data_IF_409947952266
#
_entry.id   IF_409947952266
#
_cell.length_a   1.000
_cell.length_b   1.000
_cell.length_c   1.000
_cell.angle_alpha   90.00
_cell.angle_beta   90.00
_cell.angle_gamma   90.00
#
_symmetry.space_group_name_H-M   'P 1'
#
loop_
_entity.id
_entity.type
_entity.pdbx_description
1 polymer ?
#
# COMPACT_ATOMS: atom_id res chain seq x y z
N UNK A 1 -1.74 32.54 3.81
CA UNK A 1 -2.71 31.58 3.84
C UNK A 1 -1.49 29.83 3.71
N UNK A 2 -0.78 29.20 4.40
CA UNK A 2 -0.17 28.11 4.16
C UNK A 2 -1.22 27.46 3.93
N UNK A 3 -0.93 26.59 2.73
CA UNK A 3 -1.50 25.47 1.77
C UNK A 3 -0.87 24.46 2.19
N UNK A 4 -0.85 24.20 3.56
CA UNK A 4 -0.39 22.72 3.84
C UNK A 4 -0.73 21.99 2.87
N UNK A 5 0.68 21.16 2.25
CA UNK A 5 0.49 20.18 1.41
C UNK A 5 0.16 19.07 1.72
N UNK A 6 -1.22 18.67 1.37
CA UNK A 6 -1.67 17.77 2.18
C UNK A 6 -1.68 16.62 1.80
N UNK A 7 -0.76 16.46 0.53
CA UNK A 7 -0.46 15.56 -0.66
C UNK A 7 0.95 14.94 -0.11
N UNK A 8 2.04 15.43 0.57
CA UNK A 8 3.05 15.26 1.02
C UNK A 8 3.04 14.65 1.70
N UNK A 9 2.21 14.48 2.95
CA UNK A 9 2.44 13.40 4.25
C UNK A 9 1.89 12.06 3.46
N UNK A 10 0.72 11.89 2.61
CA UNK A 10 0.13 10.96 2.10
C UNK A 10 1.11 10.24 1.28
N UNK A 11 2.29 11.22 0.86
CA UNK A 11 2.95 10.46 -0.50
C UNK A 11 4.17 9.78 0.21
N UNK A 12 4.62 10.20 1.71
CA UNK A 12 5.29 9.72 2.56
C UNK A 12 4.54 8.67 3.51
N UNK A 13 3.62 8.66 3.66
CA UNK A 13 3.48 7.74 3.98
C UNK A 13 3.15 6.44 2.90
N UNK A 14 2.52 6.32 1.76
CA UNK A 14 2.44 5.36 0.52
C UNK A 14 4.03 4.97 0.76
N UNK A 15 5.26 5.67 0.52
CA UNK A 15 6.38 5.19 0.21
C UNK A 15 6.53 4.31 1.61
N UNK A 16 6.26 4.65 2.75
CA UNK A 16 6.57 3.91 4.33
C UNK A 16 5.89 2.36 4.17
N UNK A 17 4.47 2.70 3.41
CA UNK A 17 3.76 1.60 3.19
C UNK A 17 4.08 0.40 2.17
N UNK A 18 4.47 0.55 1.08
CA UNK A 18 5.68 -0.18 0.04
C UNK A 18 6.55 -0.65 0.79
N UNK A 19 7.56 0.17 1.72
CA UNK A 19 8.57 -0.45 2.22
C UNK A 19 8.25 -1.29 3.21
N UNK A 20 7.30 -1.25 4.31
CA UNK A 20 6.83 -2.10 5.21
C UNK A 20 6.08 -3.31 4.15
N UNK A 21 6.02 -3.69 3.15
CA UNK A 21 4.82 -4.99 2.32
C UNK A 21 6.06 -5.22 1.99
N UNK A 22 7.46 -5.19 1.45
CA UNK A 22 8.43 -5.56 1.22
C UNK A 22 9.40 -6.10 2.27
N UNK A 23 9.48 -5.50 3.55
CA UNK A 23 9.95 -5.97 4.66
C UNK A 23 8.78 -7.18 5.41
N UNK A 24 7.40 -7.24 5.37
CA UNK A 24 6.73 -8.25 5.58
C UNK A 24 6.97 -9.61 4.76
N UNK A 25 6.91 -9.23 3.69
CA UNK A 25 7.25 -10.34 2.52
C UNK A 25 8.85 -11.01 2.47
N UNK A 26 9.91 -10.52 3.19
CA UNK A 26 11.09 -10.69 3.66
C UNK A 26 10.88 -11.54 4.63
N UNK A 27 9.96 -11.15 6.04
CA UNK A 27 9.52 -11.97 7.03
C UNK A 27 9.16 -12.70 6.82
N UNK A 28 8.22 -13.36 6.23
CA UNK A 28 7.62 -14.31 5.56
C UNK A 28 8.47 -15.05 4.71
N UNK A 29 9.13 -14.77 4.03
CA UNK A 29 10.23 -15.56 3.17
C UNK A 29 11.09 -16.21 4.24
N UNK A 30 11.23 -16.17 5.53
CA UNK A 30 12.15 -16.07 6.78
C UNK A 30 13.92 -15.59 6.78
N UNK A 31 13.72 -14.03 6.07
CA UNK A 31 14.81 -13.60 5.67
C UNK A 31 14.14 -12.35 6.71
N UNK A 32 14.84 -12.18 7.73
CA UNK A 32 14.92 -11.11 8.83
C UNK A 32 15.57 -10.03 8.49
N UNK A 33 15.46 -9.43 7.58
CA UNK A 33 16.62 -8.48 7.34
C UNK A 33 15.75 -7.26 7.64
N UNK A 34 16.67 -5.83 8.59
CA UNK A 34 16.62 -4.51 8.56
C UNK A 34 16.01 -3.77 7.36
N UNK A 35 16.14 -4.01 6.37
CA UNK A 35 16.05 -3.17 4.70
C UNK A 35 15.28 -4.64 3.84
N UNK A 36 14.55 -4.29 3.50
CA UNK A 36 13.95 -5.21 1.85
C UNK A 36 15.17 -5.40 0.91
N UNK A 37 15.79 -6.85 0.88
CA UNK A 37 16.33 -6.46 -0.61
C UNK A 37 15.47 -6.59 -1.69
N UNK A 38 15.86 -6.52 -3.06
CA UNK A 38 15.25 -5.36 -4.71
C UNK A 38 14.56 -6.94 -4.71
N UNK A 39 14.56 -8.19 -4.36
CA UNK A 39 13.86 -9.38 -4.73
C UNK A 39 12.29 -9.19 -4.13
N UNK A 40 12.81 -8.33 -2.54
CA UNK A 40 11.70 -8.41 -1.57
C UNK A 40 10.54 -6.83 -2.05
N UNK A 41 11.33 -6.36 -2.89
CA UNK A 41 10.31 -4.77 -2.91
C UNK A 41 9.82 -5.45 -4.57
N UNK A 42 10.78 -5.69 -5.29
CA UNK A 42 10.07 -6.57 -6.61
C UNK A 42 8.17 -7.23 -6.22
N UNK A 43 8.73 -8.08 -5.43
CA UNK A 43 7.23 -9.02 -4.75
C UNK A 43 6.34 -8.34 -4.32
N UNK A 44 6.72 -7.02 -3.62
CA UNK A 44 6.09 -6.12 -2.98
C UNK A 44 5.07 -5.70 -4.15
N UNK A 45 5.77 -4.93 -5.30
CA UNK A 45 5.05 -4.55 -6.12
C UNK A 45 3.80 -5.54 -6.67
N UNK A 46 4.39 -6.52 -7.52
CA UNK A 46 3.58 -7.37 -7.78
C UNK A 46 2.05 -7.96 -6.98
N UNK A 47 2.64 -8.02 -5.56
CA UNK A 47 1.53 -8.13 -4.49
C UNK A 47 0.52 -7.44 -4.48
N UNK A 48 0.94 -5.27 -4.93
CA UNK A 48 0.45 -4.42 -4.69
C UNK A 48 -0.48 -4.76 -6.07
N UNK A 49 -0.01 -4.59 -7.41
CA UNK A 49 -0.85 -4.99 -8.25
C UNK A 49 -1.86 -5.94 -8.54
N UNK A 50 -1.36 -7.07 -8.13
CA UNK A 50 -2.06 -8.13 -7.85
C UNK A 50 -3.13 -7.72 -7.04
N UNK A 51 -3.24 -7.31 -5.63
CA UNK A 51 -4.29 -6.93 -5.03
C UNK A 51 -5.19 -6.03 -5.78
N UNK A 52 -4.64 -4.60 -6.10
CA UNK A 52 -5.61 -3.98 -7.00
C UNK A 52 -6.16 -5.15 -8.10
N UNK A 53 -5.54 -5.67 -8.77
CA UNK A 53 -6.75 -6.23 -9.98
C UNK A 53 -7.71 -6.94 -9.35
N UNK A 54 -7.35 -7.93 -7.91
CA UNK A 54 -8.49 -9.07 -7.61
C UNK A 54 -9.66 -7.67 -6.83
N UNK A 55 -9.17 -6.68 -6.38
CA UNK A 55 -10.34 -6.02 -5.67
C UNK A 55 -11.03 -5.71 -6.70
N UNK A 56 -10.99 -5.11 -8.26
CA UNK A 56 -12.25 -5.11 -8.75
C UNK A 56 -13.27 -5.98 -8.80
N UNK A 57 -13.16 -6.67 -8.56
CA UNK A 57 -14.07 -8.09 -8.20
C UNK A 57 -14.60 -8.29 -6.82
N UNK A 58 -14.09 -8.14 -6.05
CA UNK A 58 -13.97 -8.55 -4.47
C UNK A 58 -14.09 -8.49 -3.35
N UNK A 59 -13.90 -6.56 -3.95
CA UNK A 59 -13.97 -5.89 -2.45
C UNK A 59 -14.83 -6.04 -1.18
N UNK A 60 -15.83 -6.61 -1.55
CA UNK A 60 -16.89 -6.82 -0.48
C UNK A 60 -16.92 -7.93 0.94
N UNK A 61 -16.29 -8.78 -0.22
CA UNK A 61 -15.81 -9.87 0.65
C UNK A 61 -14.80 -10.60 1.42
N UNK A 62 -13.86 -9.45 1.05
CA UNK A 62 -12.63 -9.40 1.76
C UNK A 62 -12.73 -8.44 3.14
N UNK A 63 -13.80 -6.94 3.15
CA UNK A 63 -14.07 -7.13 4.01
C UNK A 63 -14.28 -7.61 5.48
N UNK A 64 -15.04 -9.01 5.39
CA UNK A 64 -15.36 -9.80 6.17
C UNK A 64 -15.13 -10.87 6.60
N UNK A 65 -13.83 -10.97 6.01
CA UNK A 65 -12.97 -11.99 6.27
C UNK A 65 -11.28 -11.41 7.25
N UNK A 66 -11.19 -12.19 8.44
CA UNK A 66 -9.59 -11.72 8.92
C UNK A 66 -8.66 -11.88 7.67
N UNK A 67 -8.07 -10.39 7.65
CA UNK A 67 -7.06 -10.01 6.57
C UNK A 67 -5.19 -10.60 7.74
N UNK A 68 -4.95 -11.52 6.30
CA UNK A 68 -2.82 -11.55 6.66
C UNK A 68 -2.78 -10.26 7.32
N UNK A 69 -1.58 -10.47 7.88
CA UNK A 69 -0.32 -9.04 8.24
C UNK A 69 -0.10 -8.07 7.00
N UNK A 70 0.59 -9.08 5.71
CA UNK A 70 0.48 -8.62 4.66
C UNK A 70 -0.92 -8.06 3.98
N UNK A 71 -1.73 -8.81 3.99
CA UNK A 71 -3.54 -8.15 3.58
C UNK A 71 -3.53 -7.03 4.18
N UNK A 72 -3.56 -7.18 5.36
CA UNK A 72 -3.64 -5.47 5.78
C UNK A 72 -2.66 -4.42 5.56
N UNK A 73 -1.49 -4.38 5.33
CA UNK A 73 -0.92 -3.49 4.68
C UNK A 73 -1.03 -3.22 3.46
N UNK A 74 -1.59 -4.35 2.50
CA UNK A 74 -2.15 -4.03 1.33
C UNK A 74 -3.47 -3.23 0.98
N UNK A 75 -4.46 -3.54 1.90
CA UNK A 75 -5.48 -2.96 2.29
C UNK A 75 -5.18 -1.22 2.39
N UNK A 76 -4.65 -1.24 3.83
CA UNK A 76 -4.09 0.43 4.10
C UNK A 76 -3.00 0.99 2.62
N UNK A 77 -2.56 0.60 1.88
CA UNK A 77 -1.91 1.29 0.77
C UNK A 77 -2.55 1.31 -0.34
N UNK A 78 -3.32 1.00 -0.18
CA UNK A 78 -5.04 0.83 -1.30
C UNK A 78 -5.78 2.31 -1.23
N UNK A 79 -6.14 2.04 0.27
CA UNK A 79 -7.42 3.41 0.99
C UNK A 79 -6.26 4.87 1.05
N UNK A 80 -4.84 4.77 1.09
CA UNK A 80 -4.18 6.03 1.39
C UNK A 80 -3.85 6.25 -0.72
N UNK A 81 -3.87 5.18 -2.05
CA UNK A 81 -3.81 5.19 -3.30
C UNK A 81 -4.87 6.05 -3.75
N UNK A 82 -6.61 5.85 -3.07
CA UNK A 82 -7.63 6.32 -3.60
C UNK A 82 -7.61 7.48 -3.16
N UNK A 83 -6.49 7.90 -1.43
CA UNK A 83 -7.18 9.26 -0.58
C UNK A 83 -6.02 10.01 -1.44
N UNK A 84 -5.05 10.05 -2.32
CA UNK A 84 -4.23 10.76 -2.83
C UNK A 84 -5.04 11.38 -4.26
N UNK A 85 -5.28 10.17 -4.81
CA UNK A 85 -6.20 10.69 -5.70
C UNK A 85 -7.68 11.59 -5.89
N UNK A 86 -8.13 11.27 -4.88
CA UNK A 86 -9.16 11.88 -4.20
C UNK A 86 -8.84 13.91 -4.44
N UNK A 87 -7.85 13.74 -3.64
CA UNK A 87 -7.06 15.12 -3.65
C UNK A 87 -6.56 15.61 -4.47
N UNK A 88 -6.09 14.73 -5.40
CA UNK A 88 -5.19 15.22 -6.82
C UNK A 88 -6.19 15.90 -7.65
N UNK A 89 -7.56 15.35 -7.48
CA UNK A 89 -8.96 15.62 -8.28
C UNK A 89 -9.25 16.71 -7.98
N UNK A 90 -8.98 16.44 -6.87
CA UNK A 90 -10.07 18.33 -6.37
C UNK A 90 -9.19 19.37 -6.56
N UNK A 91 -8.07 18.98 -6.88
CA UNK A 91 -6.77 20.11 -6.96
C UNK A 91 -7.02 20.58 -8.55
N UNK A 92 -7.67 19.57 -9.13
CA UNK A 92 -7.46 19.86 -10.76
C UNK A 92 -8.60 20.37 -11.19
N UNK A 93 -9.95 20.65 -10.39
CA UNK A 93 -11.39 21.05 -10.19
C UNK A 93 -11.17 22.48 -10.43
#
# INVERSE_FOLDING_TARGET
>A
MAYTNELEPLLDREQTLRQAIALRIAEESGEEAAAPAEIHIKAAQEAIEAWIEESEWDQDTRAFRPQTPLQTLLAEHHAICERILDLRDRRLS
#
